data_IF_991536563411
#
_entry.id   IF_991536563411
#
_cell.length_a   1.000
_cell.length_b   1.000
_cell.length_c   1.000
_cell.angle_alpha   90.00
_cell.angle_beta   90.00
_cell.angle_gamma   90.00
#
_symmetry.space_group_name_H-M   'P 1'
#
loop_
_entity.id
_entity.type
_entity.pdbx_description
1 polymer ?
#
# COMPACT_ATOMS: atom_id res chain seq x y z
N UNK A 1 -11.45 11.59 20.63
CA UNK A 1 -11.07 11.88 20.00
C UNK A 1 -8.93 12.07 19.90
N UNK A 2 -8.68 11.53 19.24
CA UNK A 2 -7.16 11.06 19.30
C UNK A 2 -6.38 11.67 17.73
N UNK A 3 -6.24 12.98 17.51
CA UNK A 3 -5.35 13.56 16.55
C UNK A 3 -4.19 13.47 16.03
N UNK A 4 -3.71 12.45 15.03
CA UNK A 4 -2.06 12.97 14.63
C UNK A 4 -2.17 13.41 13.59
N UNK A 5 -0.92 14.04 13.90
CA UNK A 5 -0.07 14.69 12.16
C UNK A 5 0.96 14.01 11.79
N UNK A 6 1.38 13.49 10.30
CA UNK A 6 1.85 13.05 9.63
C UNK A 6 2.46 14.01 8.81
N UNK A 7 3.66 14.32 8.13
CA UNK A 7 3.41 15.68 7.27
C UNK A 7 2.55 17.03 7.02
N UNK A 8 2.32 17.09 6.11
CA UNK A 8 1.14 18.02 6.08
C UNK A 8 -0.58 17.34 6.53
N UNK A 9 -0.46 16.23 7.01
CA UNK A 9 -1.89 15.83 7.07
C UNK A 9 -2.24 15.61 8.45
N UNK A 10 -3.31 16.17 9.16
CA UNK A 10 -3.76 15.81 10.22
C UNK A 10 -5.25 15.27 10.30
N UNK A 11 -4.80 13.61 10.59
CA UNK A 11 -5.74 12.88 10.36
C UNK A 11 -6.20 11.43 12.18
N UNK A 12 -7.58 11.33 12.31
CA UNK A 12 -7.70 10.56 13.37
C UNK A 12 -7.71 8.54 12.60
N UNK A 13 -7.61 7.63 13.76
CA UNK A 13 -7.30 6.75 13.26
C UNK A 13 -8.27 5.62 14.17
N UNK A 14 -9.02 6.41 14.73
CA UNK A 14 -10.25 5.70 15.86
C UNK A 14 -10.94 4.64 14.80
N UNK A 15 -11.19 3.33 14.69
CA UNK A 15 -11.51 2.26 14.12
C UNK A 15 -10.69 1.84 12.66
N UNK A 16 -9.40 2.51 12.68
CA UNK A 16 -8.88 1.55 11.09
C UNK A 16 -6.88 1.64 12.01
N UNK A 17 -6.37 1.04 11.37
CA UNK A 17 -4.90 0.57 11.44
C UNK A 17 -4.24 1.69 11.12
N UNK A 18 -3.35 2.00 12.05
CA UNK A 18 -2.23 3.21 11.53
C UNK A 18 -0.50 2.54 12.54
N UNK A 19 0.47 2.64 11.80
CA UNK A 19 1.82 2.49 12.22
C UNK A 19 2.85 3.58 12.21
N UNK A 20 2.69 4.24 13.38
CA UNK A 20 3.58 5.46 13.28
C UNK A 20 4.85 5.04 12.74
N UNK A 21 5.49 3.59 12.63
CA UNK A 21 7.06 3.38 12.40
C UNK A 21 6.97 3.39 10.95
N UNK A 22 5.80 3.38 10.16
CA UNK A 22 6.27 3.48 8.70
C UNK A 22 5.93 4.64 8.19
N UNK A 23 6.39 6.03 8.89
CA UNK A 23 6.52 7.05 8.34
C UNK A 23 7.32 6.94 7.59
N UNK A 24 8.83 6.56 7.80
CA UNK A 24 9.61 7.11 6.46
C UNK A 24 9.46 6.31 5.21
N UNK A 25 8.75 5.19 5.37
CA UNK A 25 8.19 4.34 4.05
C UNK A 25 6.93 5.01 3.48
N UNK A 26 6.26 5.89 3.95
CA UNK A 26 5.50 6.78 3.42
C UNK A 26 5.90 8.30 3.11
N UNK A 27 6.78 8.66 3.34
CA UNK A 27 8.05 9.75 3.51
C UNK A 27 8.35 9.24 1.40
N UNK A 28 8.99 8.02 1.74
CA UNK A 28 9.45 8.01 0.62
C UNK A 28 8.45 7.61 -0.65
N UNK A 29 7.21 7.04 -0.31
CA UNK A 29 6.33 6.91 -1.44
C UNK A 29 5.56 7.86 -2.13
N UNK A 30 5.69 9.44 -1.30
CA UNK A 30 6.10 10.70 -1.79
C UNK A 30 6.44 11.55 -2.34
N UNK A 31 7.94 10.80 -2.11
CA UNK A 31 8.82 11.50 -3.03
C UNK A 31 8.92 10.58 -3.93
N UNK A 32 8.99 9.03 -4.04
CA UNK A 32 8.57 9.21 -5.67
C UNK A 32 7.66 8.86 -6.14
N UNK A 33 6.78 8.91 -6.12
CA UNK A 33 5.18 9.22 -6.55
C UNK A 33 5.55 10.93 -7.67
N UNK A 34 5.70 11.79 -6.38
CA UNK A 34 6.35 13.44 -7.07
C UNK A 34 7.04 13.37 -8.20
N UNK A 35 8.13 12.50 -7.74
CA UNK A 35 9.27 12.54 -8.32
C UNK A 35 9.26 12.07 -10.20
N UNK A 36 8.62 10.61 -9.87
CA UNK A 36 7.83 10.10 -11.44
C UNK A 36 6.45 10.82 -11.85
N UNK A 37 6.36 11.96 -11.33
CA UNK A 37 4.95 12.85 -12.35
C UNK A 37 3.93 11.62 -11.98
N UNK A 38 3.56 10.95 -11.20
CA UNK A 38 2.30 10.10 -11.23
C UNK A 38 1.38 11.23 -11.30
N UNK A 39 -0.48 11.00 -11.56
CA UNK A 39 -1.15 12.09 -12.03
C UNK A 39 -2.40 11.25 -11.61
N UNK A 40 -2.85 9.87 -11.70
CA UNK A 40 -3.46 8.87 -11.16
C UNK A 40 -2.93 7.82 -9.81
N UNK A 41 -3.31 7.81 -8.84
CA UNK A 41 -3.08 7.14 -7.77
C UNK A 41 -3.93 5.98 -7.02
N UNK A 42 -3.61 5.28 -6.82
CA UNK A 42 -4.59 3.79 -6.11
C UNK A 42 -3.49 3.74 -4.89
N UNK A 43 -4.89 4.04 -3.30
CA UNK A 43 -4.00 3.63 -2.53
C UNK A 43 -5.19 1.83 -1.96
N UNK A 44 -4.60 0.89 -2.61
CA UNK A 44 -5.58 -0.45 -2.30
C UNK A 44 -6.00 -0.45 -1.01
N UNK A 45 -5.14 -0.41 0.47
CA UNK A 45 -5.83 -1.18 0.95
C UNK A 45 -5.59 0.21 2.36
N UNK A 46 -6.11 1.29 2.05
CA UNK A 46 -5.96 2.59 2.42
C UNK A 46 -6.29 2.47 3.94
N UNK A 47 -6.88 2.16 5.01
CA UNK A 47 -7.09 1.96 5.89
C UNK A 47 -7.52 3.55 6.45
N UNK A 48 -6.31 4.00 7.37
CA UNK A 48 -6.99 5.45 7.59
C UNK A 48 -6.86 6.21 6.75
N UNK A 49 -6.30 6.11 5.30
CA UNK A 49 -6.13 6.83 4.44
C UNK A 49 -4.96 8.00 4.24
N UNK A 50 -4.28 7.60 5.58
CA UNK A 50 -3.09 8.22 5.39
C UNK A 50 -2.72 8.49 4.39
N UNK A 51 -1.67 7.30 3.45
CA UNK A 51 -0.95 7.62 2.46
C UNK A 51 -1.14 7.88 1.42
N UNK A 52 -2.70 7.86 0.93
CA UNK A 52 -2.93 8.44 -0.44
C UNK A 52 -3.22 9.83 0.49
N UNK A 53 -3.67 10.60 1.26
CA UNK A 53 -4.00 11.65 1.42
C UNK A 53 -2.29 12.25 1.52
N UNK A 54 -1.43 11.79 2.13
CA UNK A 54 -0.28 12.30 1.78
C UNK A 54 0.25 12.90 0.54
N UNK A 55 0.08 11.72 -0.32
CA UNK A 55 0.57 11.72 -1.51
C UNK A 55 -0.78 12.84 -2.70
N UNK A 56 -1.79 13.17 -1.95
CA UNK A 56 -2.73 14.00 -2.85
C UNK A 56 -1.99 14.97 -2.60
N UNK A 57 -2.11 15.57 -1.41
CA UNK A 57 -1.46 17.10 -0.82
C UNK A 57 -0.32 17.10 -0.86
N UNK A 58 0.92 16.38 -0.40
CA UNK A 58 2.46 16.73 -0.61
C UNK A 58 3.02 16.40 -2.16
N UNK A 59 2.71 15.10 -2.65
CA UNK A 59 2.74 14.74 -4.57
C UNK A 59 2.44 15.78 -5.36
N UNK A 60 1.37 16.33 -5.09
CA UNK A 60 -0.07 17.13 -5.98
C UNK A 60 -0.48 16.39 -6.53
N UNK A 61 -0.52 15.32 -6.78
CA UNK A 61 -1.48 13.96 -7.68
C UNK A 61 -3.08 14.55 -7.67
N UNK A 62 -3.72 14.94 -8.41
CA UNK A 62 -5.07 15.37 -9.23
C UNK A 62 -5.58 14.06 -8.75
N UNK A 63 -5.52 12.99 -9.31
CA UNK A 63 -6.74 11.92 -9.18
C UNK A 63 -6.12 10.66 -8.24
N UNK A 64 -6.99 10.66 -6.89
CA UNK A 64 -6.06 9.94 -5.96
C UNK A 64 -7.59 9.03 -5.75
N UNK A 65 -7.86 7.72 -5.89
CA UNK A 65 -8.39 6.71 -5.09
C UNK A 65 -8.39 6.10 -3.74
N UNK A 66 -8.64 6.06 -2.62
CA UNK A 66 -8.60 5.24 -1.61
C UNK A 66 -9.15 4.22 -1.36
N UNK A 67 -9.28 3.04 -1.31
CA UNK A 67 -9.80 1.86 -0.87
C UNK A 67 -10.02 1.11 0.33
N UNK A 68 -10.48 0.13 0.64
CA UNK A 68 -10.40 -0.10 1.86
C UNK A 68 -12.30 -1.38 1.86
N UNK A 69 -11.80 -2.57 2.31
CA UNK A 69 -13.11 -3.25 2.42
C UNK A 69 -14.17 -3.42 3.52
N UNK A 70 -13.35 -2.29 4.59
CA UNK A 70 -14.42 -2.29 5.73
C UNK A 70 -15.22 -0.71 6.18
N UNK A 71 -16.30 -0.79 5.88
CA UNK A 71 -17.16 0.29 5.74
C UNK A 71 -16.83 1.37 6.77
N UNK A 72 -16.33 1.25 8.10
CA UNK A 72 -16.02 1.95 9.09
C UNK A 72 -14.37 2.74 8.66
N UNK A 73 -13.43 1.98 8.03
CA UNK A 73 -12.02 2.72 7.36
C UNK A 73 -12.72 3.57 6.00
N UNK A 74 -13.60 3.30 5.88
CA UNK A 74 -14.10 4.23 4.47
C UNK A 74 -14.65 5.67 4.71
N UNK A 75 -15.92 5.16 6.06
CA UNK A 75 -15.98 6.49 6.51
C UNK A 75 -15.07 7.55 7.56
N UNK A 76 -14.24 7.04 7.99
CA UNK A 76 -12.87 7.26 8.02
C UNK A 76 -12.13 7.88 7.25
N UNK A 77 -12.08 7.51 5.98
CA UNK A 77 -11.12 8.24 5.11
C UNK A 77 -12.43 9.55 4.62
N UNK A 78 -13.15 9.38 4.50
CA UNK A 78 -13.97 10.52 4.23
C UNK A 78 -13.96 11.56 4.86
N UNK A 79 -14.26 10.94 6.44
CA UNK A 79 -13.94 12.50 7.43
C UNK A 79 -12.56 13.28 7.43
N UNK A 80 -11.81 12.35 7.48
CA UNK A 80 -9.89 12.46 7.18
C UNK A 80 -9.84 13.50 5.93
N UNK A 81 -10.58 12.99 4.62
CA UNK A 81 -10.60 13.94 3.85
C UNK A 81 -10.72 15.22 3.44
N UNK A 82 -12.20 15.43 4.36
CA UNK A 82 -12.63 16.69 4.60
C UNK A 82 -12.16 17.81 5.68
N UNK A 83 -11.53 16.74 6.74
CA UNK A 83 -10.79 17.87 7.65
C UNK A 83 -9.44 18.27 6.63
N UNK A 84 -8.85 18.10 6.00
CA UNK A 84 -7.69 18.39 5.40
C UNK A 84 -7.86 18.83 4.15
N UNK A 85 -9.60 19.35 3.57
CA UNK A 85 -9.41 19.75 2.17
C UNK A 85 -8.90 19.04 1.19
N UNK A 86 -9.04 18.17 1.41
CA UNK A 86 -8.33 16.78 0.29
C UNK A 86 -9.43 16.00 -0.61
N UNK A 87 -9.58 16.72 -2.01
CA UNK A 87 -10.45 15.85 -3.15
C UNK A 87 -9.43 14.93 -3.58
N UNK A 88 -9.99 13.36 -2.95
CA UNK A 88 -9.91 11.90 -3.38
C UNK A 88 -11.37 11.36 -3.52
N UNK A 89 -11.52 10.14 -4.29
CA UNK A 89 -12.39 9.39 -4.31
C UNK A 89 -12.21 8.20 -3.15
N UNK A 90 -13.20 7.79 -2.47
CA UNK A 90 -13.40 6.50 -1.63
C UNK A 90 -14.01 5.62 -2.37
N UNK A 91 -13.66 4.34 -2.14
CA UNK A 91 -14.27 2.85 -2.38
C UNK A 91 -14.28 2.11 -1.24
N UNK A 92 -15.40 1.40 -1.30
CA UNK A 92 -15.75 0.35 -0.38
C UNK A 92 -15.52 -0.89 -0.63
N UNK A 93 -14.32 -1.39 -1.01
CA UNK A 93 -14.48 -2.58 -2.09
C UNK A 93 -13.31 -3.32 -1.72
N UNK A 94 -13.73 -4.80 -2.21
CA UNK A 94 -12.40 -5.82 -1.72
C UNK A 94 -11.37 -5.60 -2.85
N UNK A 95 -10.13 -5.33 -2.56
CA UNK A 95 -8.74 -5.23 -3.53
C UNK A 95 -8.95 -5.85 -4.77
N UNK A 96 -9.52 -7.06 -4.65
CA UNK A 96 -8.77 -8.12 -5.67
C UNK A 96 -10.42 -7.73 -6.90
N UNK A 97 -10.72 -7.54 -6.42
CA UNK A 97 -12.58 -6.97 -7.12
C UNK A 97 -12.03 -6.10 -7.70
N UNK A 98 -12.08 -4.64 -7.68
CA UNK A 98 -11.75 -3.61 -7.50
C UNK A 98 -10.21 -3.15 -8.96
N UNK A 99 -9.38 -4.36 -8.22
CA UNK A 99 -7.98 -4.12 -9.36
C UNK A 99 -8.18 -5.41 -10.16
N UNK A 100 -8.80 -6.26 -10.39
CA UNK A 100 -9.54 -6.52 -11.77
C UNK A 100 -10.73 -6.26 -12.79
N UNK A 101 -11.21 -4.83 -12.04
CA UNK A 101 -12.17 -4.26 -12.63
C UNK A 101 -11.50 -2.64 -13.50
N UNK A 102 -10.41 -2.52 -12.63
CA UNK A 102 -10.31 -0.99 -12.88
C UNK A 102 -8.91 -0.88 -13.42
N UNK A 103 -8.07 0.11 -14.40
CA UNK A 103 -6.37 0.40 -13.99
C UNK A 103 -6.10 1.61 -13.80
N UNK A 104 -5.40 1.62 -13.14
CA UNK A 104 -5.22 3.37 -12.51
C UNK A 104 -3.21 3.14 -12.84
N UNK A 105 -2.74 4.55 -13.00
CA UNK A 105 -1.65 4.72 -13.71
C UNK A 105 -0.50 4.12 -12.53
N UNK A 106 -0.80 4.25 -11.39
CA UNK A 106 0.01 4.13 -10.32
C UNK A 106 -0.92 3.15 -9.40
N UNK A 107 -0.43 1.99 -8.67
CA UNK A 107 -1.74 1.43 -7.58
C UNK A 107 0.03 1.02 -6.47
N UNK A 108 -0.66 1.60 -5.42
CA UNK A 108 0.05 0.87 -4.13
C UNK A 108 -0.73 0.05 -3.18
N UNK A 109 0.24 -1.16 -3.09
CA UNK A 109 -0.01 -2.02 -1.87
C UNK A 109 0.27 -2.29 -0.73
N UNK A 110 0.21 -1.60 0.20
CA UNK A 110 0.30 -1.89 1.46
C UNK A 110 -0.77 -2.55 2.76
N UNK A 111 -0.77 -3.85 2.34
CA UNK A 111 -1.61 -5.00 3.51
C UNK A 111 -0.63 -5.36 4.49
N UNK A 112 -1.58 -4.68 5.81
CA UNK A 112 -1.43 -5.94 6.70
C UNK A 112 -0.75 -7.06 6.44
N UNK A 113 0.49 -7.40 6.64
CA UNK A 113 1.71 -8.90 6.21
C UNK A 113 1.87 -8.84 4.89
N UNK A 114 1.55 -9.79 4.21
CA UNK A 114 1.56 -10.34 2.82
C UNK A 114 0.93 -9.59 1.91
N UNK A 115 1.90 -8.57 0.94
CA UNK A 115 0.93 -8.79 -0.67
C UNK A 115 0.80 -9.73 -1.49
N UNK A 116 1.14 -11.01 -1.29
CA UNK A 116 1.14 -11.73 -2.42
C UNK A 116 -0.20 -12.10 -3.06
N UNK A 117 -1.36 -11.87 -2.20
CA UNK A 117 -2.51 -12.54 -2.55
C UNK A 117 -2.67 -11.41 -3.24
N UNK A 118 -2.75 -9.98 -3.17
CA UNK A 118 -2.95 -8.90 -4.29
C UNK A 118 -2.00 -8.65 -5.40
N UNK A 119 -1.11 -9.29 -5.39
CA UNK A 119 -0.27 -9.24 -6.70
C UNK A 119 -0.93 -9.40 -8.03
N UNK A 120 -1.10 -10.51 -8.20
CA UNK A 120 -1.60 -10.78 -9.61
C UNK A 120 -2.78 -9.90 -10.24
N UNK A 121 -3.59 -9.45 -9.47
CA UNK A 121 -4.66 -8.40 -9.91
C UNK A 121 -4.10 -6.87 -9.72
N UNK A 122 -2.90 -6.52 -8.97
CA UNK A 122 -2.33 -5.53 -9.14
C UNK A 122 -1.38 -5.37 -10.18
N UNK A 123 -0.73 -6.23 -10.77
CA UNK A 123 0.07 -6.49 -11.92
C UNK A 123 -0.63 -6.18 -12.89
N UNK A 124 -2.16 -6.86 -13.72
CA UNK A 124 -2.97 -6.42 -14.35
C UNK A 124 -3.24 -4.97 -14.20
N UNK A 125 -3.89 -4.12 -12.96
CA UNK A 125 -4.12 -3.00 -12.57
C UNK A 125 -3.24 -1.88 -13.26
N UNK A 126 -2.44 -1.89 -12.62
CA UNK A 126 -0.99 -1.21 -12.81
C UNK A 126 -0.29 -1.01 -13.87
N UNK A 127 -1.16 0.67 -14.85
CA UNK A 127 -0.57 0.52 -16.14
C UNK A 127 1.62 1.06 -16.19
N UNK A 128 1.61 1.24 -15.57
CA UNK A 128 2.98 2.09 -15.20
C UNK A 128 3.47 1.87 -13.61
N UNK A 129 3.17 1.92 -12.94
CA UNK A 129 3.48 2.01 -11.31
C UNK A 129 3.38 1.09 -10.42
N UNK A 130 3.71 0.29 -9.95
CA UNK A 130 3.29 -0.21 -8.98
C UNK A 130 4.27 -0.24 -8.10
N UNK A 131 3.60 0.23 -6.38
CA UNK A 131 4.15 0.45 -5.09
C UNK A 131 4.21 -1.06 -4.33
N UNK A 132 5.06 -1.99 -3.58
CA UNK A 132 4.68 -3.06 -3.05
C UNK A 132 5.05 -2.96 -1.73
N UNK A 133 4.56 -3.18 -0.36
CA UNK A 133 5.22 -2.94 0.73
C UNK A 133 4.67 -4.56 1.25
N UNK A 134 5.57 -4.85 2.07
CA UNK A 134 5.52 -6.38 2.43
C UNK A 134 6.16 -6.23 4.08
N UNK A 135 5.29 -6.34 5.24
CA UNK A 135 5.48 -6.67 6.48
C UNK A 135 5.55 -7.25 7.22
N UNK A 136 5.00 -8.92 6.70
CA UNK A 136 5.64 -10.05 7.02
C UNK A 136 7.03 -10.50 6.76
N UNK A 137 7.95 -10.25 7.17
CA UNK A 137 9.55 -10.32 7.35
C UNK A 137 9.68 -11.74 8.14
N UNK A 138 8.71 -12.26 8.76
CA UNK A 138 9.13 -13.73 9.29
C UNK A 138 9.46 -14.72 8.10
N UNK A 139 7.84 -15.11 7.34
CA UNK A 139 8.39 -15.46 6.40
C UNK A 139 9.13 -15.31 5.20
N UNK A 140 9.38 -14.33 4.64
CA UNK A 140 10.52 -13.91 3.55
C UNK A 140 11.92 -14.04 4.24
N UNK A 141 12.46 -13.76 5.55
CA UNK A 141 13.49 -14.08 6.31
C UNK A 141 13.71 -15.72 6.63
N UNK A 142 12.92 -16.58 6.30
CA UNK A 142 13.25 -18.18 6.80
C UNK A 142 12.76 -18.44 8.11
N UNK A 143 12.42 -17.40 9.07
CA UNK A 143 11.71 -18.17 10.09
C UNK A 143 10.51 -18.91 10.29
N UNK A 144 10.12 -18.18 9.38
CA UNK A 144 8.24 -19.48 8.81
C UNK A 144 8.56 -19.70 7.43
N UNK A 145 9.39 -21.20 7.29
CA UNK A 145 9.81 -21.63 5.87
C UNK A 145 8.33 -21.82 4.98
N UNK A 146 7.29 -22.65 5.95
CA UNK A 146 6.42 -22.99 4.75
C UNK A 146 5.38 -21.76 4.23
N UNK A 147 5.51 -20.88 5.20
CA UNK A 147 4.53 -20.00 4.47
C UNK A 147 5.37 -19.21 3.90
N UNK A 148 6.40 -19.17 4.06
CA UNK A 148 7.40 -18.10 2.80
C UNK A 148 7.17 -18.89 1.22
N UNK A 149 7.16 -20.27 1.04
CA UNK A 149 7.06 -21.23 0.48
C UNK A 149 5.54 -21.32 -0.07
N UNK A 150 4.40 -21.24 0.53
CA UNK A 150 3.13 -20.98 -0.06
C UNK A 150 3.32 -19.80 -0.17
N UNK A 151 3.44 -18.42 0.35
CA UNK A 151 3.35 -16.94 -0.52
C UNK A 151 3.86 -16.75 -1.35
N UNK A 152 4.94 -16.46 -1.30
CA UNK A 152 5.98 -16.20 -2.30
C UNK A 152 7.12 -17.27 -3.18
N UNK A 153 6.56 -18.34 -3.27
CA UNK A 153 7.19 -19.75 -4.23
C UNK A 153 8.42 -19.52 -3.97
N UNK A 154 8.93 -19.53 -3.10
CA UNK A 154 10.35 -19.30 -2.94
C UNK A 154 10.74 -19.99 -1.44
N UNK A 155 12.03 -20.85 -1.60
CA UNK A 155 12.47 -21.29 -0.53
C UNK A 155 13.02 -20.39 0.63
N UNK A 156 12.74 -19.13 1.41
CA UNK A 156 13.40 -18.69 2.23
C UNK A 156 14.64 -19.08 3.21
N UNK A 157 15.80 -18.94 3.31
CA UNK A 157 16.95 -19.23 3.96
C UNK A 157 16.94 -18.71 5.08
N UNK A 158 17.26 -19.13 6.60
CA UNK A 158 18.03 -18.85 8.01
C UNK A 158 19.65 -18.20 7.66
N UNK A 159 19.65 -17.37 6.56
CA UNK A 159 21.07 -17.12 6.80
C UNK A 159 21.84 -15.30 7.54
N UNK A 160 22.82 -15.35 7.35
CA UNK A 160 23.31 -13.81 7.90
C UNK A 160 22.54 -12.20 7.12
N UNK A 161 22.42 -12.86 5.82
CA UNK A 161 21.74 -12.23 4.79
C UNK A 161 20.65 -12.25 4.65
N UNK A 162 19.81 -12.74 5.78
CA UNK A 162 18.37 -12.96 5.18
C UNK A 162 17.56 -11.71 4.71
N UNK A 163 17.46 -10.82 5.46
CA UNK A 163 17.32 -9.59 4.90
C UNK A 163 17.16 -8.88 3.43
N UNK A 164 18.15 -9.00 2.88
CA UNK A 164 18.64 -8.77 1.62
C UNK A 164 18.06 -9.95 0.72
N UNK A 165 17.64 -11.52 1.05
CA UNK A 165 17.46 -12.33 0.34
C UNK A 165 15.89 -12.46 0.59
N UNK A 166 15.26 -11.79 1.43
CA UNK A 166 13.60 -11.24 1.82
C UNK A 166 13.51 -10.34 0.88
N UNK A 167 14.15 -9.50 0.55
CA UNK A 167 13.88 -8.36 -0.70
C UNK A 167 13.91 -9.01 -1.93
N UNK A 168 15.19 -10.10 -1.90
CA UNK A 168 14.81 -10.66 -3.59
C UNK A 168 13.88 -11.78 -3.91
N UNK A 169 13.31 -11.58 -2.46
CA UNK A 169 12.29 -13.66 -2.86
C UNK A 169 10.38 -12.50 -3.49
N UNK A 170 10.92 -11.33 -2.44
CA UNK A 170 9.51 -10.41 -3.15
C UNK A 170 9.54 -9.71 -4.34
N UNK A 171 11.00 -8.86 -4.52
CA UNK A 171 10.84 -8.39 -5.72
C UNK A 171 11.03 -9.83 -7.16
N UNK A 172 11.53 -10.73 -7.07
CA UNK A 172 11.20 -11.97 -7.48
C UNK A 172 9.83 -12.33 -7.93
N UNK A 173 9.13 -12.39 -6.79
CA UNK A 173 7.46 -13.36 -7.28
C UNK A 173 6.80 -11.42 -7.37
N UNK A 174 7.21 -10.14 -7.32
CA UNK A 174 6.54 -8.98 -8.14
C UNK A 174 6.93 -8.78 -9.77
N UNK A 175 8.00 -9.44 -10.11
CA UNK A 175 8.75 -9.63 -11.31
C UNK A 175 7.69 -10.39 -12.40
N UNK A 176 7.81 -11.40 -11.57
CA UNK A 176 6.83 -12.84 -12.23
C UNK A 176 5.57 -12.82 -12.69
N UNK A 177 4.77 -11.73 -11.81
CA UNK A 177 3.45 -11.53 -11.89
C UNK A 177 3.33 -10.00 -13.40
N UNK A 178 4.41 -9.21 -12.88
CA UNK A 178 4.25 -8.40 -13.92
C UNK A 178 5.34 -8.41 -15.66
N UNK A 179 5.33 -9.82 -15.48
CA UNK A 179 5.87 -10.26 -16.59
C UNK A 179 5.01 -11.05 -17.86
#
# INVERSE_FOLDING_TARGET
MNLITEGTVTFETEGAFYNPRMALNRDINVAMTRSLGISQYLDALAASGIRGMRVAKEAEVGEVSLNDISPEACRLMEKNLDRNSISATVTCRNANVLLHERHFQAVDLDPFGSPSSYLPAASRSALEYLFVTATDTAPLCGAHLMSGIRKYLATPLRTPYHREMGARILLGLAARELA
#
